data_IF_409375868966
#
_entry.id   IF_409375868966
#
_cell.length_a   1.000
_cell.length_b   1.000
_cell.length_c   1.000
_cell.angle_alpha   90.00
_cell.angle_beta   90.00
_cell.angle_gamma   90.00
#
_symmetry.space_group_name_H-M   'P 1'
#
loop_
_entity.id
_entity.type
_entity.pdbx_description
1 polymer ?
#
# COMPACT_ATOMS: atom_id res chain seq x y z
N UNK A 1 -29.48 -11.34 10.25
CA UNK A 1 -28.59 -9.78 10.22
C UNK A 1 -29.54 -8.48 9.48
N UNK A 2 -29.92 -7.78 9.85
CA UNK A 2 -30.64 -6.68 9.44
C UNK A 2 -29.98 -5.68 8.71
N UNK A 3 -30.81 -5.75 7.52
CA UNK A 3 -30.42 -5.05 6.06
C UNK A 3 -30.08 -3.65 6.25
N UNK A 4 -30.65 -3.11 7.30
CA UNK A 4 -30.38 -1.49 8.07
C UNK A 4 -28.71 -1.62 8.80
N UNK A 5 -28.42 -2.83 9.28
CA UNK A 5 -27.21 -2.96 9.84
C UNK A 5 -25.87 -2.90 8.65
N UNK A 6 -26.34 -4.17 7.67
CA UNK A 6 -25.45 -4.23 6.98
C UNK A 6 -25.13 -2.86 5.92
N UNK A 7 -26.20 -1.79 5.91
CA UNK A 7 -26.37 -0.91 5.22
C UNK A 7 -24.95 0.42 6.18
N UNK A 8 -25.53 0.54 7.10
CA UNK A 8 -24.47 1.30 8.33
C UNK A 8 -23.06 0.87 7.94
N UNK A 9 -22.85 -0.44 7.92
CA UNK A 9 -21.95 -1.39 7.85
C UNK A 9 -21.09 -0.78 6.99
N UNK A 10 -21.90 -1.37 5.63
CA UNK A 10 -21.07 -0.29 4.12
C UNK A 10 -20.75 1.19 4.28
N UNK A 11 -21.29 2.12 4.83
CA UNK A 11 -21.00 3.63 4.81
C UNK A 11 -19.92 3.55 5.50
N UNK A 12 -19.85 3.19 6.63
CA UNK A 12 -19.03 3.22 7.47
C UNK A 12 -17.33 2.68 7.45
N UNK A 13 -17.74 1.50 6.34
CA UNK A 13 -16.59 0.93 5.49
C UNK A 13 -15.70 1.86 5.04
N UNK A 14 -16.64 2.28 3.83
CA UNK A 14 -16.24 3.47 2.87
C UNK A 14 -16.01 4.59 3.52
N UNK A 15 -16.86 4.87 4.74
CA UNK A 15 -15.92 6.83 5.16
C UNK A 15 -14.46 6.25 5.62
N UNK A 16 -14.53 5.09 6.09
CA UNK A 16 -12.64 5.05 6.81
C UNK A 16 -12.06 4.61 5.43
N UNK A 17 -12.26 4.04 4.40
CA UNK A 17 -11.33 3.95 3.41
C UNK A 17 -11.18 5.66 2.86
N UNK A 18 -12.18 6.52 2.82
CA UNK A 18 -11.45 7.68 2.53
C UNK A 18 -10.82 8.27 3.84
N UNK A 19 -10.82 8.17 4.60
CA UNK A 19 -10.08 9.27 5.36
C UNK A 19 -8.71 8.12 5.18
N UNK A 20 -8.65 6.95 5.59
CA UNK A 20 -7.53 6.17 5.09
C UNK A 20 -6.37 6.99 3.95
N UNK A 21 -6.81 7.20 3.03
CA UNK A 21 -6.40 7.91 1.41
C UNK A 21 -6.73 9.42 1.98
N UNK A 22 -6.53 9.95 2.40
CA UNK A 22 -6.72 11.57 3.01
C UNK A 22 -5.74 11.87 3.84
N UNK A 23 -5.38 10.65 4.52
CA UNK A 23 -4.27 10.85 5.42
C UNK A 23 -2.89 10.50 4.89
N UNK A 24 -2.95 8.94 3.88
CA UNK A 24 -2.12 8.84 3.20
C UNK A 24 -1.49 9.89 2.13
N UNK A 25 -2.10 10.68 1.82
CA UNK A 25 -1.78 12.37 0.77
C UNK A 25 -1.41 13.44 1.74
N UNK A 26 -1.71 13.52 2.71
CA UNK A 26 -1.49 14.69 4.12
C UNK A 26 -0.13 14.17 4.34
N UNK A 27 0.52 13.04 4.41
CA UNK A 27 1.71 12.25 4.83
C UNK A 27 2.25 12.74 3.64
N UNK A 28 1.83 12.24 2.22
CA UNK A 28 3.14 12.39 1.35
C UNK A 28 3.42 14.00 0.95
N UNK A 29 2.22 14.60 1.21
CA UNK A 29 2.49 16.10 1.02
C UNK A 29 3.51 16.70 2.02
N UNK A 30 3.45 16.08 2.67
CA UNK A 30 3.86 16.78 4.10
C UNK A 30 5.21 16.53 4.22
N UNK A 31 5.57 15.34 3.93
CA UNK A 31 6.94 15.09 3.37
C UNK A 31 8.24 15.57 2.62
N UNK A 32 7.32 15.74 1.11
CA UNK A 32 7.59 15.95 -0.04
C UNK A 32 7.92 17.68 0.49
N UNK A 33 6.74 18.90 0.50
CA UNK A 33 6.79 19.87 0.32
C UNK A 33 7.83 20.25 2.18
N UNK A 34 7.36 19.77 3.12
CA UNK A 34 8.33 20.09 4.14
C UNK A 34 9.76 19.72 4.51
N UNK A 35 9.92 18.53 4.39
CA UNK A 35 11.33 18.10 4.69
C UNK A 35 12.09 18.01 3.50
N UNK A 36 11.44 18.51 2.39
CA UNK A 36 12.46 17.88 0.77
C UNK A 36 12.38 17.09 0.52
N UNK A 37 12.05 15.45 1.23
CA UNK A 37 12.37 14.14 0.88
C UNK A 37 11.63 13.77 0.12
N UNK A 38 12.35 12.79 -1.01
CA UNK A 38 11.27 12.10 -1.92
C UNK A 38 10.52 11.35 -1.38
N UNK A 39 9.75 10.94 -1.74
CA UNK A 39 8.28 9.97 -1.38
C UNK A 39 8.85 8.78 -2.18
N UNK A 40 8.84 8.09 -0.25
CA UNK A 40 9.26 7.16 -0.24
C UNK A 40 8.02 6.14 0.12
N UNK A 41 7.56 5.39 -0.59
CA UNK A 41 6.37 4.53 -0.15
C UNK A 41 6.23 3.34 0.47
N UNK A 42 7.52 2.86 0.65
CA UNK A 42 8.03 1.79 1.92
C UNK A 42 7.57 2.74 3.34
N UNK A 43 8.09 3.48 3.11
CA UNK A 43 7.88 4.31 4.51
C UNK A 43 6.03 4.47 5.00
N UNK A 44 5.43 4.35 4.07
CA UNK A 44 3.84 4.86 4.33
C UNK A 44 2.71 3.56 4.37
N UNK A 45 3.88 1.54 4.42
CA UNK A 45 3.26 0.93 4.62
C UNK A 45 2.47 0.32 3.56
N UNK A 46 2.59 0.90 2.15
CA UNK A 46 3.14 0.23 0.67
C UNK A 46 4.51 -0.46 0.15
N UNK A 47 4.62 -1.24 1.47
CA UNK A 47 5.40 -2.96 1.47
C UNK A 47 3.79 -3.61 0.38
N UNK A 48 3.98 -3.59 -0.91
CA UNK A 48 3.35 -4.74 -1.25
C UNK A 48 3.04 -5.88 -0.35
N UNK A 49 2.37 -6.36 -0.50
CA UNK A 49 1.65 -7.37 0.72
C UNK A 49 2.44 -8.72 0.71
N UNK A 50 3.52 -8.11 1.07
CA UNK A 50 4.88 -9.62 0.68
C UNK A 50 4.47 -10.23 2.01
N UNK A 51 3.67 -11.07 1.62
CA UNK A 51 3.46 -12.12 2.97
C UNK A 51 4.72 -12.46 3.91
N UNK A 52 4.98 -12.17 5.38
CA UNK A 52 6.67 -12.72 5.97
C UNK A 52 7.08 -13.84 5.63
N UNK A 53 5.71 -14.79 6.27
CA UNK A 53 6.09 -16.11 5.76
C UNK A 53 6.64 -16.50 4.35
N UNK A 54 6.21 -16.02 3.49
CA UNK A 54 6.58 -16.03 1.62
C UNK A 54 8.33 -16.05 1.39
N UNK A 55 8.54 -17.01 2.44
CA UNK A 55 10.40 -17.43 1.63
C UNK A 55 9.85 -17.01 0.49
N UNK A 56 11.23 -16.13 -0.22
CA UNK A 56 10.97 -16.25 -1.55
C UNK A 56 11.87 -17.07 -2.14
N UNK A 57 12.17 -17.87 -3.25
CA UNK A 57 13.36 -18.50 -3.41
C UNK A 57 14.08 -17.42 -4.25
N UNK A 58 16.03 -17.45 -4.55
CA UNK A 58 16.50 -16.50 -5.20
C UNK A 58 15.88 -16.20 -6.75
N UNK A 59 15.65 -17.60 -7.44
CA UNK A 59 14.96 -17.90 -8.76
C UNK A 59 13.49 -17.23 -8.74
N UNK A 60 12.61 -17.47 -7.54
CA UNK A 60 11.00 -16.79 -7.78
C UNK A 60 11.72 -15.11 -7.91
N UNK A 61 12.84 -14.44 -7.14
CA UNK A 61 13.34 -13.52 -6.97
C UNK A 61 13.95 -12.84 -8.64
N UNK A 62 14.60 -13.85 -9.15
CA UNK A 62 15.42 -13.07 -10.72
C UNK A 62 13.71 -13.25 -11.77
N UNK A 63 13.06 -13.82 -11.38
CA UNK A 63 11.45 -14.06 -12.32
C UNK A 63 11.14 -12.59 -12.05
N UNK A 64 10.54 -12.05 -11.22
CA UNK A 64 10.14 -11.03 -10.54
C UNK A 64 10.42 -9.93 -11.31
N UNK A 65 11.92 -9.96 -10.52
CA UNK A 65 11.88 -8.39 -11.44
C UNK A 65 12.45 -8.41 -13.25
N UNK A 66 12.43 -9.57 -13.36
CA UNK A 66 12.38 -9.97 -14.61
C UNK A 66 11.20 -9.49 -15.51
N UNK A 67 10.16 -10.21 -14.92
CA UNK A 67 8.55 -9.65 -15.08
C UNK A 67 8.23 -7.85 -14.93
N UNK A 68 9.30 -7.23 -14.51
CA UNK A 68 8.94 -5.80 -14.07
C UNK A 68 10.38 -5.24 -14.65
N UNK A 69 10.57 -5.52 -16.07
CA UNK A 69 11.49 -5.56 -17.09
C UNK A 69 13.33 -5.09 -16.41
N UNK A 70 13.50 -5.67 -15.46
CA UNK A 70 15.38 -5.75 -14.90
C UNK A 70 15.64 -6.68 -15.93
N UNK A 71 16.77 -6.32 -16.43
CA UNK A 71 17.45 -7.39 -16.86
C UNK A 71 18.47 -7.78 -16.04
N UNK A 72 18.01 -8.93 -15.37
CA UNK A 72 19.14 -9.75 -14.67
C UNK A 72 19.70 -10.91 -15.91
N UNK A 73 21.32 -11.25 -15.35
CA UNK A 73 22.22 -12.14 -16.05
C UNK A 73 22.53 -13.13 -14.67
#
# INVERSE_FOLDING_TARGET
MDLFQELIYLAQKTFYFFLAICRRLLVAIYHVLLKQESYNPRLQGLTEIRNPDKTMFVQDAIRFAQQHGFNML
#
